data_IF_389923682885
#
_entry.id   IF_389923682885
#
_cell.length_a   1.000
_cell.length_b   1.000
_cell.length_c   1.000
_cell.angle_alpha   90.00
_cell.angle_beta   90.00
_cell.angle_gamma   90.00
#
_symmetry.space_group_name_H-M   'P 1'
#
loop_
_entity.id
_entity.type
_entity.pdbx_description
1 polymer ?
#
# COMPACT_ATOMS: atom_id res chain seq x y z
N UNK A 1 15.52 12.92 -13.07
CA UNK A 1 14.21 12.87 -13.04
C UNK A 1 14.41 14.23 -14.67
N UNK A 2 13.91 12.60 -15.92
CA UNK A 2 13.62 13.12 -17.26
C UNK A 2 12.63 13.48 -17.38
N UNK A 3 11.35 13.47 -17.16
CA UNK A 3 10.09 13.63 -17.19
C UNK A 3 9.34 14.49 -16.35
N UNK A 4 10.07 14.74 -15.20
CA UNK A 4 9.00 15.52 -13.94
C UNK A 4 9.91 16.83 -13.34
N UNK A 5 9.77 17.74 -13.33
CA UNK A 5 10.24 18.70 -12.56
C UNK A 5 10.25 18.64 -11.34
N UNK A 6 9.09 18.07 -10.67
CA UNK A 6 9.17 17.92 -9.20
C UNK A 6 8.18 16.66 -9.36
N UNK A 7 8.76 15.79 -8.20
CA UNK A 7 7.97 13.81 -7.97
C UNK A 7 8.27 14.09 -6.29
N UNK A 8 6.72 13.91 -5.82
CA UNK A 8 6.78 13.92 -4.58
C UNK A 8 6.05 12.50 -3.96
N UNK A 9 6.70 12.02 -3.19
CA UNK A 9 6.09 10.60 -2.61
C UNK A 9 6.12 9.91 -1.44
N UNK A 10 5.93 9.58 -0.62
CA UNK A 10 5.81 8.57 1.05
C UNK A 10 6.97 8.30 1.12
N UNK A 11 7.30 8.20 2.23
CA UNK A 11 8.57 7.21 3.01
C UNK A 11 7.76 5.84 3.52
N UNK A 12 6.41 5.87 3.80
CA UNK A 12 6.25 4.86 4.81
C UNK A 12 5.40 3.51 4.10
N UNK A 13 5.24 3.39 2.80
CA UNK A 13 4.90 2.66 1.41
C UNK A 13 6.09 1.39 1.14
N UNK A 14 5.60 1.58 0.26
CA UNK A 14 7.21 0.72 -0.57
C UNK A 14 8.36 0.67 0.06
N UNK A 15 8.53 2.27 0.24
CA UNK A 15 10.48 1.90 0.70
C UNK A 15 10.20 1.61 1.66
N UNK A 16 9.26 1.32 2.56
CA UNK A 16 9.54 0.80 4.36
C UNK A 16 10.05 1.57 5.16
N UNK A 17 10.41 3.07 4.69
CA UNK A 17 10.20 4.13 5.86
C UNK A 17 9.65 4.28 6.97
N UNK A 18 9.95 5.54 7.70
CA UNK A 18 8.80 6.20 8.71
C UNK A 18 7.91 6.93 8.25
N UNK A 19 6.77 7.21 8.76
CA UNK A 19 5.51 8.01 8.18
C UNK A 19 6.46 9.32 7.21
N UNK A 20 6.16 10.10 6.68
CA UNK A 20 6.93 11.11 6.19
C UNK A 20 6.50 11.09 4.84
N UNK A 21 6.69 12.45 3.90
CA UNK A 21 6.42 12.60 2.67
C UNK A 21 8.19 13.16 1.94
N UNK A 22 8.45 12.87 0.85
CA UNK A 22 9.71 13.07 -0.20
C UNK A 22 9.20 14.30 -0.93
N UNK A 23 9.90 15.26 -1.49
CA UNK A 23 10.10 16.31 -2.32
C UNK A 23 11.19 16.38 -2.93
N UNK A 24 11.08 16.09 -4.55
CA UNK A 24 12.23 15.89 -5.24
C UNK A 24 12.26 16.43 -6.35
N UNK A 25 13.77 17.46 -6.57
CA UNK A 25 13.45 18.32 -7.53
C UNK A 25 14.53 18.08 -8.56
N UNK A 26 14.52 18.01 -9.45
CA UNK A 26 16.14 17.43 -10.22
C UNK A 26 16.48 18.16 -10.79
N UNK A 27 16.24 19.63 -11.83
CA UNK A 27 16.69 20.79 -12.15
C UNK A 27 16.09 21.82 -11.64
N UNK A 28 17.03 22.65 -10.73
CA UNK A 28 16.15 23.67 -10.29
C UNK A 28 15.88 24.99 -11.15
N UNK A 29 14.80 25.66 -11.44
CA UNK A 29 14.09 26.42 -12.32
C UNK A 29 13.49 27.35 -11.82
N UNK A 30 13.40 28.83 -12.18
CA UNK A 30 12.12 29.82 -12.13
C UNK A 30 11.22 29.65 -11.49
N UNK A 31 10.56 30.15 -10.63
CA UNK A 31 8.96 30.34 -10.50
C UNK A 31 8.24 30.70 -12.03
N UNK A 32 7.16 30.10 -11.93
CA UNK A 32 6.36 30.15 -13.24
C UNK A 32 5.11 31.56 -13.06
N UNK A 33 5.30 31.52 -11.77
CA UNK A 33 3.84 32.48 -11.11
C UNK A 33 4.93 34.02 -11.04
N UNK A 34 6.35 34.09 -11.04
CA UNK A 34 7.18 35.20 -10.82
C UNK A 34 7.17 35.77 -9.62
N UNK A 35 7.18 35.10 -8.80
CA UNK A 35 7.43 35.63 -6.83
C UNK A 35 8.68 36.05 -7.10
N UNK A 36 8.69 37.25 -6.51
CA UNK A 36 9.99 37.39 -6.41
C UNK A 36 10.29 37.62 -4.92
N UNK A 37 12.12 37.63 -4.83
CA UNK A 37 12.66 38.19 -3.44
C UNK A 37 12.25 39.72 -3.48
N UNK A 38 12.81 40.06 -1.63
CA UNK A 38 12.80 40.90 -1.46
C UNK A 38 13.78 42.20 -2.06
N UNK A 39 14.34 41.52 -2.74
CA UNK A 39 15.75 42.47 -3.83
C UNK A 39 15.08 42.53 -5.21
N UNK A 40 13.70 41.72 -5.42
CA UNK A 40 13.32 42.17 -6.65
C UNK A 40 14.05 40.71 -7.44
N UNK A 41 14.31 39.63 -7.25
CA UNK A 41 14.89 38.97 -8.17
C UNK A 41 13.78 37.80 -7.90
N UNK A 42 13.94 37.22 -9.57
CA UNK A 42 12.92 35.78 -9.44
C UNK A 42 13.17 34.83 -8.17
N UNK A 43 12.11 34.10 -7.35
CA UNK A 43 12.52 33.00 -6.32
C UNK A 43 12.90 31.80 -7.77
N UNK A 44 13.49 30.49 -7.18
CA UNK A 44 13.83 29.61 -7.54
C UNK A 44 12.63 28.66 -7.40
N UNK A 45 12.22 27.32 -7.46
CA UNK A 45 11.23 26.88 -7.55
C UNK A 45 11.71 25.88 -5.86
N UNK A 46 12.87 25.48 -5.84
CA UNK A 46 13.24 24.92 -4.36
C UNK A 46 13.21 25.48 -3.31
N UNK A 47 13.39 27.23 -3.69
CA UNK A 47 13.00 28.20 -2.41
C UNK A 47 11.55 28.14 -2.01
N UNK A 48 10.49 28.18 -3.22
CA UNK A 48 9.09 28.04 -2.97
C UNK A 48 8.87 27.17 -2.36
N UNK A 49 9.40 25.38 -2.81
CA UNK A 49 9.10 24.18 -2.16
C UNK A 49 9.95 24.73 -0.58
N UNK A 50 10.78 25.03 -0.42
CA UNK A 50 11.59 25.13 1.32
C UNK A 50 10.23 26.13 2.46
N UNK A 51 10.29 26.94 1.20
CA UNK A 51 9.06 28.39 2.11
C UNK A 51 7.97 27.47 2.52
N UNK A 52 7.22 26.71 1.41
CA UNK A 52 6.16 25.98 1.68
C UNK A 52 5.96 24.62 2.72
N UNK A 53 7.59 24.02 2.95
CA UNK A 53 7.64 23.12 3.65
C UNK A 53 7.67 23.75 5.50
N UNK A 54 8.78 24.44 5.07
CA UNK A 54 9.16 25.33 6.25
C UNK A 54 9.14 26.72 6.07
N UNK A 55 8.59 27.92 6.63
CA UNK A 55 7.97 27.13 8.26
C UNK A 55 6.28 27.61 8.03
N UNK A 56 6.08 27.55 6.38
CA UNK A 56 4.43 27.12 5.73
C UNK A 56 3.20 25.79 6.47
N UNK A 57 3.63 25.22 6.64
CA UNK A 57 3.31 23.46 7.15
C UNK A 57 3.87 23.02 8.64
N UNK A 58 5.70 23.22 8.48
CA UNK A 58 6.22 22.42 9.48
C UNK A 58 6.58 23.50 10.40
N UNK A 59 6.87 22.84 11.28
CA UNK A 59 7.53 23.32 12.34
C UNK A 59 9.17 22.86 12.84
N UNK A 60 9.41 22.67 14.04
CA UNK A 60 10.62 22.28 14.45
C UNK A 60 11.17 20.48 14.24
N UNK A 61 11.91 20.45 13.33
CA UNK A 61 12.14 19.13 12.44
C UNK A 61 11.89 17.71 13.64
N UNK A 62 11.26 16.90 13.46
CA UNK A 62 11.08 15.30 14.13
C UNK A 62 12.77 14.48 13.63
N UNK A 63 13.66 14.66 14.21
CA UNK A 63 15.01 14.24 13.80
C UNK A 63 15.43 13.21 13.60
N UNK A 64 14.44 12.49 14.34
CA UNK A 64 14.44 10.59 14.77
C UNK A 64 13.64 9.92 13.81
N UNK A 65 12.50 11.07 13.11
CA UNK A 65 12.24 10.39 11.66
C UNK A 65 13.01 10.73 10.63
N UNK A 66 14.03 12.21 10.92
CA UNK A 66 14.64 12.32 9.46
C UNK A 66 15.69 11.18 9.13
N UNK A 67 16.34 10.82 10.63
CA UNK A 67 17.16 9.70 10.55
C UNK A 67 16.83 8.38 10.18
N UNK A 68 15.32 7.80 10.72
CA UNK A 68 14.79 6.84 10.29
C UNK A 68 14.56 6.66 8.64
N UNK A 69 14.64 7.92 8.19
CA UNK A 69 14.73 8.16 6.56
C UNK A 69 15.69 7.99 6.04
N UNK A 70 16.84 8.22 6.47
CA UNK A 70 18.53 7.77 6.33
C UNK A 70 18.58 6.74 6.10
N UNK A 71 18.02 5.64 7.49
CA UNK A 71 18.32 4.25 7.74
C UNK A 71 17.07 3.84 5.99
N UNK A 72 16.41 4.07 5.87
CA UNK A 72 15.41 3.57 5.12
C UNK A 72 15.91 3.84 3.46
N UNK A 73 16.31 4.79 3.33
CA UNK A 73 16.77 4.97 1.67
C UNK A 73 18.27 4.52 1.81
N UNK A 74 19.16 4.26 2.53
CA UNK A 74 20.36 3.38 2.96
C UNK A 74 19.86 1.77 2.13
N UNK A 75 18.79 1.29 3.20
CA UNK A 75 18.42 -0.30 2.81
C UNK A 75 17.59 -0.57 1.33
N UNK A 76 16.95 0.76 0.97
CA UNK A 76 16.80 0.79 -0.58
C UNK A 76 17.81 1.02 -1.25
N UNK A 77 18.99 1.13 -1.36
CA UNK A 77 20.25 0.96 -2.63
C UNK A 77 20.78 0.03 -2.15
N UNK A 78 20.61 -1.12 -1.12
CA UNK A 78 20.93 -2.41 -1.29
C UNK A 78 20.23 -3.58 -2.24
N UNK A 79 21.16 -4.35 -2.64
CA UNK A 79 21.02 -5.33 -3.45
C UNK A 79 19.52 -6.60 -2.53
N UNK A 80 19.76 -6.31 -1.48
CA UNK A 80 18.53 -7.10 -0.80
C UNK A 80 17.22 -6.65 -0.98
N UNK A 81 17.40 -5.40 -1.28
CA UNK A 81 15.84 -4.75 -1.25
C UNK A 81 15.40 -4.82 -2.68
N UNK A 82 16.05 -4.60 -3.55
CA UNK A 82 15.31 -5.62 -5.09
C UNK A 82 15.31 -6.69 -5.08
N UNK A 83 15.88 -7.69 -4.10
CA UNK A 83 15.30 -9.01 -3.79
C UNK A 83 13.92 -9.06 -3.12
N UNK A 84 13.98 -8.19 -2.53
CA UNK A 84 12.57 -8.31 -1.71
C UNK A 84 11.61 -8.07 -2.81
N UNK A 85 11.51 -6.38 -3.09
CA UNK A 85 10.56 -5.99 -4.38
C UNK A 85 10.20 -7.34 -5.35
N UNK A 86 11.52 -7.43 -5.44
CA UNK A 86 10.71 -8.83 -6.68
C UNK A 86 10.48 -10.12 -5.91
N UNK A 87 10.11 -10.23 -4.56
CA UNK A 87 9.47 -11.53 -4.15
C UNK A 87 7.92 -10.74 -3.61
N UNK A 88 8.02 -9.80 -3.41
CA UNK A 88 6.80 -8.88 -3.19
C UNK A 88 5.65 -8.72 -4.46
N UNK A 89 6.64 -8.79 -5.68
CA UNK A 89 6.00 -9.03 -7.15
C UNK A 89 5.12 -10.26 -7.40
N UNK A 90 6.14 -11.24 -6.70
CA UNK A 90 5.87 -12.95 -7.49
C UNK A 90 4.64 -13.40 -6.03
N UNK A 91 4.37 -12.70 -4.93
CA UNK A 91 3.69 -12.85 -4.18
C UNK A 91 2.01 -12.33 -4.92
N UNK A 92 2.68 -11.07 -5.15
CA UNK A 92 0.98 -10.70 -5.42
C UNK A 92 0.61 -11.06 -6.76
N UNK A 93 1.60 -11.42 -8.10
CA UNK A 93 0.65 -12.32 -8.76
C UNK A 93 0.30 -13.89 -8.45
N UNK A 94 1.28 -14.24 -7.85
CA UNK A 94 0.80 -15.97 -7.12
C UNK A 94 -0.83 -15.50 -6.74
N UNK A 95 -0.35 -14.83 -5.55
CA UNK A 95 -2.48 -14.38 -4.88
C UNK A 95 -3.16 -13.82 -6.06
N UNK A 96 -3.11 -13.11 -6.95
CA UNK A 96 -3.90 -12.61 -8.04
C UNK A 96 -4.56 -13.88 -8.40
N UNK A 97 -3.69 -14.72 -9.16
CA UNK A 97 -4.06 -15.77 -9.85
C UNK A 97 -4.89 -17.00 -9.00
N UNK A 98 -4.51 -16.82 -7.57
CA UNK A 98 -5.07 -17.91 -6.86
C UNK A 98 -6.92 -16.96 -6.74
N UNK A 99 -7.00 -15.93 -6.71
CA UNK A 99 -8.25 -15.30 -6.58
C UNK A 99 -8.96 -15.64 -7.97
N UNK A 100 -8.32 -15.39 -9.19
CA UNK A 100 -9.02 -15.53 -10.04
C UNK A 100 -9.25 -17.26 -10.01
N UNK A 101 -8.19 -18.04 -9.84
CA UNK A 101 -8.99 -19.27 -9.63
C UNK A 101 -10.25 -19.91 -9.07
N UNK A 102 -10.26 -18.73 -8.23
CA UNK A 102 -11.98 -18.71 -7.07
C UNK A 102 -12.68 -17.85 -7.75
N UNK A 103 -12.82 -17.63 -8.63
CA UNK A 103 -14.06 -16.66 -9.91
C UNK A 103 -14.07 -15.51 -9.39
N UNK A 104 -12.66 -14.97 -8.97
CA UNK A 104 -12.67 -13.31 -8.81
C UNK A 104 -12.46 -12.74 -9.54
N UNK A 105 -12.75 -11.16 -10.02
CA UNK A 105 -12.55 -10.78 -11.13
C UNK A 105 -11.50 -9.52 -10.22
N UNK A 106 -10.49 -9.64 -10.63
CA UNK A 106 -8.91 -8.89 -10.47
C UNK A 106 -9.05 -7.30 -11.77
N UNK A 107 -8.94 -6.61 -11.28
CA UNK A 107 -9.35 -5.02 -12.32
C UNK A 107 -7.57 -5.18 -12.34
N UNK A 108 -7.99 -5.08 -14.32
CA UNK A 108 -6.78 -5.18 -15.57
C UNK A 108 -6.50 -6.71 -15.44
N UNK A 109 -7.30 -7.23 -14.78
CA UNK A 109 -6.67 -9.43 -15.40
C UNK A 109 -5.50 -10.05 -14.23
N UNK A 110 -4.82 -8.99 -13.65
CA UNK A 110 -4.30 -9.37 -12.85
C UNK A 110 -3.11 -8.03 -11.76
N UNK A 111 -1.63 -8.75 -11.76
CA UNK A 111 -1.34 -7.54 -11.30
C UNK A 111 0.51 -7.86 -12.05
N UNK A 112 1.28 -6.62 -11.99
CA UNK A 112 2.37 -6.44 -12.12
C UNK A 112 3.31 -5.70 -11.17
N UNK A 113 2.59 -5.26 -10.23
CA UNK A 113 2.84 -4.73 -8.98
C UNK A 113 3.02 -5.45 -7.17
N UNK A 114 2.97 -4.66 -6.29
CA UNK A 114 2.48 -5.01 -4.74
C UNK A 114 1.31 -5.23 -4.53
N UNK A 115 0.39 -4.70 -5.61
CA UNK A 115 -1.02 -4.89 -5.16
C UNK A 115 -2.46 -5.07 -6.36
N UNK A 116 -3.24 -5.38 -5.34
CA UNK A 116 -4.21 -5.85 -6.45
C UNK A 116 -6.06 -4.91 -5.57
N UNK A 117 -6.58 -4.88 -7.14
CA UNK A 117 -7.85 -4.23 -6.84
C UNK A 117 -8.60 -5.56 -7.17
N UNK A 118 -9.81 -5.83 -6.28
CA UNK A 118 -10.98 -7.07 -6.10
C UNK A 118 -12.16 -6.78 -6.66
N UNK A 119 -12.68 -7.40 -7.48
CA UNK A 119 -14.35 -6.66 -7.67
C UNK A 119 -14.77 -8.14 -6.73
N UNK A 120 -15.98 -7.73 -5.95
CA UNK A 120 -16.39 -8.74 -5.58
C UNK A 120 -17.70 -9.05 -6.28
N UNK A 121 -18.20 -8.23 -6.91
CA UNK A 121 -19.23 -8.25 -7.48
C UNK A 121 -19.78 -9.68 -8.46
N UNK A 122 -18.52 -9.80 -8.94
CA UNK A 122 -18.47 -11.20 -10.28
C UNK A 122 -18.63 -12.43 -9.09
N UNK A 123 -18.46 -12.52 -7.61
CA UNK A 123 -18.82 -13.97 -7.36
C UNK A 123 -19.64 -13.64 -6.06
N UNK A 124 -19.78 -12.64 -5.55
CA UNK A 124 -20.54 -12.09 -4.46
C UNK A 124 -21.25 -10.93 -4.97
N UNK A 125 -22.79 -11.13 -5.80
CA UNK A 125 -23.10 -9.48 -6.26
C UNK A 125 -23.63 -8.91 -5.38
N UNK A 126 -23.77 -9.12 -4.11
CA UNK A 126 -24.62 -8.32 -2.87
C UNK A 126 -23.63 -8.19 -1.69
N UNK A 127 -21.91 -8.36 -1.79
CA UNK A 127 -21.39 -8.45 -0.76
C UNK A 127 -20.54 -6.78 -1.13
N UNK A 128 -21.32 -5.98 -0.27
CA UNK A 128 -19.50 -4.59 -0.04
C UNK A 128 -18.55 -4.70 0.40
N UNK A 129 -17.74 -3.84 -0.26
CA UNK A 129 -16.82 -3.81 0.04
C UNK A 129 -16.52 -3.63 1.69
N UNK A 130 -17.33 -2.95 2.01
CA UNK A 130 -17.67 -2.19 3.68
C UNK A 130 -17.92 -3.72 4.53
N UNK A 131 -18.51 -4.26 3.96
CA UNK A 131 -18.92 -5.43 4.36
C UNK A 131 -17.81 -6.17 4.63
N UNK A 132 -17.35 -6.68 4.16
CA UNK A 132 -16.21 -7.71 3.08
C UNK A 132 -14.44 -7.04 4.22
N UNK A 133 -14.45 -5.62 4.43
CA UNK A 133 -13.44 -5.04 5.00
C UNK A 133 -13.86 -5.23 6.52
N UNK A 134 -15.07 -5.31 7.05
CA UNK A 134 -15.32 -5.62 8.58
C UNK A 134 -15.02 -6.78 9.21
N UNK A 135 -15.53 -8.16 7.82
CA UNK A 135 -15.60 -9.17 8.24
C UNK A 135 -14.14 -10.02 8.43
N UNK A 136 -13.20 -9.72 7.57
CA UNK A 136 -11.86 -9.83 7.03
C UNK A 136 -11.03 -9.31 8.30
N UNK A 137 -11.30 -8.17 8.75
CA UNK A 137 -10.75 -7.28 9.59
C UNK A 137 -10.91 -7.77 11.33
N UNK A 138 -12.13 -8.13 11.15
CA UNK A 138 -12.51 -9.57 12.00
C UNK A 138 -12.09 -10.49 12.32
N UNK A 139 -11.56 -11.18 11.76
CA UNK A 139 -10.67 -12.76 11.12
C UNK A 139 -8.96 -12.24 11.26
N UNK A 140 -8.89 -10.87 11.61
CA UNK A 140 -7.22 -10.74 11.36
C UNK A 140 -6.36 -10.30 10.56
N UNK A 141 -7.23 -10.52 8.96
CA UNK A 141 -7.05 -9.78 7.62
C UNK A 141 -7.33 -8.46 6.99
N UNK A 142 -6.18 -7.46 7.41
CA UNK A 142 -6.21 -6.25 7.36
C UNK A 142 -6.46 -6.21 5.84
N UNK A 143 -7.20 -5.82 5.00
CA UNK A 143 -7.81 -4.96 3.74
C UNK A 143 -8.21 -3.68 3.76
N UNK A 144 -8.33 -3.22 2.33
CA UNK A 144 -8.83 -1.80 2.49
C UNK A 144 -10.40 -2.15 1.88
N UNK A 145 -11.50 -1.53 2.06
CA UNK A 145 -12.56 -1.31 1.24
C UNK A 145 -11.87 0.14 -0.25
N UNK A 146 -12.58 -0.68 -1.45
CA UNK A 146 -11.72 0.45 -2.31
C UNK A 146 -13.27 0.23 -3.68
N UNK A 147 -13.29 1.46 -4.10
CA UNK A 147 -14.37 1.45 -5.35
C UNK A 147 -13.54 0.92 -6.47
N UNK A 148 -14.08 0.43 -7.24
CA UNK A 148 -14.08 -0.31 -8.63
C UNK A 148 -14.10 0.64 -9.86
N UNK A 149 -13.72 0.39 -10.87
CA UNK A 149 -14.07 1.13 -11.84
C UNK A 149 -15.78 0.75 -12.33
N UNK A 150 -16.29 2.18 -12.46
CA UNK A 150 -17.53 2.36 -12.71
C UNK A 150 -18.34 1.82 -12.04
N UNK A 151 -17.83 2.11 -10.29
CA UNK A 151 -19.08 1.93 -9.37
C UNK A 151 -19.90 2.04 -9.30
N UNK A 152 -21.34 1.63 -9.25
CA UNK A 152 -22.41 1.93 -8.59
C UNK A 152 -22.99 2.25 -6.90
N UNK A 153 -21.71 1.52 -6.52
CA UNK A 153 -21.60 1.94 -4.91
C UNK A 153 -21.46 3.13 -4.77
N UNK A 154 -21.59 3.89 -3.46
CA UNK A 154 -20.87 4.53 -2.97
C UNK A 154 -19.40 4.91 -2.45
N UNK A 155 -19.12 5.81 -2.38
CA UNK A 155 -17.16 5.26 -1.75
C UNK A 155 -17.49 4.55 -0.15
N UNK A 156 -18.67 5.01 0.83
CA UNK A 156 -19.18 4.33 1.79
C UNK A 156 -19.05 3.26 1.79
N UNK A 157 -19.63 2.73 0.84
CA UNK A 157 -19.99 0.97 0.69
C UNK A 157 -19.05 0.69 -0.19
N UNK A 158 -18.71 0.98 -1.50
CA UNK A 158 -17.70 0.27 -2.07
C UNK A 158 -18.22 -0.92 -2.77
N UNK A 159 -17.77 -1.82 -4.23
CA UNK A 159 -18.12 -2.76 -4.66
C UNK A 159 -16.89 -3.75 -4.61
N UNK A 160 -15.27 -3.12 -4.14
CA UNK A 160 -14.12 -4.06 -4.22
C UNK A 160 -13.34 -3.89 -2.74
N UNK A 161 -12.35 -4.43 -3.20
CA UNK A 161 -11.34 -4.90 -1.76
C UNK A 161 -10.33 -4.51 -2.61
N UNK A 162 -9.06 -3.84 -1.86
CA UNK A 162 -7.80 -3.77 -2.33
C UNK A 162 -6.63 -4.52 -1.13
N UNK A 163 -6.14 -5.60 -1.77
CA UNK A 163 -5.17 -6.05 -1.14
C UNK A 163 -3.57 -5.72 -1.95
N UNK A 164 -2.58 -6.09 -0.72
CA UNK A 164 -0.96 -6.19 -1.40
C UNK A 164 -0.10 -6.94 -0.26
N UNK A 165 1.00 -7.17 -0.67
CA UNK A 165 2.21 -8.09 -0.79
C UNK A 165 3.04 -7.69 0.26
N UNK A 166 2.90 -6.17 0.52
CA UNK A 166 4.45 -5.90 0.86
C UNK A 166 4.79 -6.06 2.47
N UNK A 167 3.77 -6.10 3.32
CA UNK A 167 3.58 -6.23 4.33
C UNK A 167 3.88 -7.95 5.06
N UNK A 168 3.16 -8.68 4.14
CA UNK A 168 3.49 -10.20 4.59
C UNK A 168 4.94 -10.98 3.76
N UNK A 169 5.41 -10.24 3.20
CA UNK A 169 6.81 -10.46 2.29
C UNK A 169 7.40 -9.81 2.96
N UNK A 170 8.09 -8.93 3.68
CA UNK A 170 8.48 -8.68 4.87
C UNK A 170 8.75 -9.03 6.15
N UNK A 171 7.37 -10.23 6.13
CA UNK A 171 7.64 -11.15 7.57
C UNK A 171 7.75 -12.21 6.96
N UNK A 172 8.68 -12.58 5.76
CA UNK A 172 9.39 -13.67 4.95
C UNK A 172 8.59 -14.42 4.63
N UNK A 173 7.21 -14.16 4.17
CA UNK A 173 5.95 -14.86 3.50
C UNK A 173 6.72 -14.55 1.97
N UNK A 174 6.17 -16.31 1.23
CA UNK A 174 6.43 -16.56 -0.10
C UNK A 174 5.49 -17.00 -0.54
N UNK A 175 5.70 -17.78 -2.10
CA UNK A 175 4.17 -17.79 -2.99
C UNK A 175 3.57 -19.00 -2.59
N UNK A 176 4.08 -19.90 -1.61
CA UNK A 176 3.50 -20.87 -1.34
C UNK A 176 2.37 -20.75 0.01
N UNK A 177 2.62 -19.62 0.46
CA UNK A 177 1.67 -19.11 1.66
C UNK A 177 0.16 -18.63 1.06
N UNK A 178 0.69 -17.60 -0.35
CA UNK A 178 -0.37 -16.87 -0.62
C UNK A 178 -1.79 -17.68 -1.28
N UNK A 179 -1.39 -18.67 -2.07
CA UNK A 179 -3.25 -19.92 -2.08
C UNK A 179 -3.56 -19.82 -0.42
N UNK A 180 -2.94 -20.35 0.96
CA UNK A 180 -3.60 -20.75 1.84
C UNK A 180 -4.59 -19.26 2.33
N UNK A 181 -3.52 -17.93 1.71
CA UNK A 181 -4.39 -16.95 2.61
C UNK A 181 -6.01 -16.35 1.75
N UNK A 182 -5.53 -16.80 0.68
CA UNK A 182 -6.61 -16.43 -0.55
C UNK A 182 -7.87 -17.52 0.04
N UNK A 183 -7.37 -18.43 0.30
CA UNK A 183 -8.29 -19.75 1.43
C UNK A 183 -9.18 -19.39 1.97
N UNK A 184 -8.03 -18.18 3.07
CA UNK A 184 -8.94 -17.87 4.30
C UNK A 184 -9.69 -16.63 3.88
N UNK A 185 -9.20 -16.03 3.09
CA UNK A 185 -10.55 -14.67 2.60
C UNK A 185 -11.73 -14.80 1.95
N UNK A 186 -11.21 -16.16 0.75
CA UNK A 186 -12.86 -16.65 0.50
C UNK A 186 -13.31 -17.21 1.44
N UNK A 187 -13.12 -17.94 2.21
CA UNK A 187 -13.75 -18.41 3.36
C UNK A 187 -14.64 -17.32 4.47
N UNK A 188 -13.86 -16.22 4.31
CA UNK A 188 -14.51 -15.18 5.32
C UNK A 188 -15.59 -14.72 4.37
N UNK A 189 -15.12 -14.37 3.15
CA UNK A 189 -15.90 -13.28 1.87
C UNK A 189 -17.33 -14.31 1.59
N UNK A 190 -17.14 -15.41 1.86
CA UNK A 190 -18.63 -16.74 1.49
C UNK A 190 -19.71 -16.60 2.97
N UNK A 191 -18.85 -16.63 3.79
CA UNK A 191 -19.83 -16.23 5.20
C UNK A 191 -19.95 -15.10 6.31
N UNK A 192 -19.74 -13.63 5.64
CA UNK A 192 -19.36 -12.83 6.32
C UNK A 192 -20.19 -11.95 7.86
N UNK A 193 -20.97 -12.69 7.88
CA UNK A 193 -21.81 -12.94 8.93
C UNK A 193 -21.94 -13.20 10.24
N UNK A 194 -20.81 -14.81 9.51
CA UNK A 194 -20.76 -15.81 10.81
C UNK A 194 -19.82 -15.82 11.46
N UNK A 195 -20.14 -15.76 12.50
CA UNK A 195 -18.86 -15.17 13.57
C UNK A 195 -18.36 -16.70 13.76
N UNK A 196 -18.71 -17.49 14.02
CA UNK A 196 -18.15 -19.06 14.15
C UNK A 196 -17.08 -18.97 13.09
N UNK A 197 -17.41 -19.32 11.54
CA UNK A 197 -16.37 -19.05 10.59
C UNK A 197 -15.49 -17.97 10.78
N UNK A 198 -15.99 -16.69 11.10
CA UNK A 198 -14.56 -15.57 11.50
C UNK A 198 -14.03 -16.11 12.43
N UNK A 199 -14.24 -16.69 13.72
CA UNK A 199 -13.00 -16.78 14.80
C UNK A 199 -12.72 -17.64 14.08
N UNK A 200 -12.99 -19.01 13.25
CA UNK A 200 -12.22 -20.72 13.39
C UNK A 200 -11.43 -20.02 11.94
N UNK A 201 -11.18 -19.13 11.19
CA UNK A 201 -10.10 -18.28 10.46
C UNK A 201 -9.40 -17.25 10.92
N UNK A 202 -9.77 -16.53 12.09
CA UNK A 202 -8.83 -15.42 13.00
C UNK A 202 -8.05 -16.38 13.39
N UNK A 203 -8.45 -18.21 14.20
CA UNK A 203 -7.47 -18.93 14.78
C UNK A 203 -6.64 -19.54 13.97
N UNK A 204 -6.92 -19.96 13.25
CA UNK A 204 -6.09 -20.12 11.87
C UNK A 204 -4.76 -19.75 11.24
N UNK A 205 -5.06 -17.68 11.11
CA UNK A 205 -4.45 -16.78 11.06
C UNK A 205 -3.43 -16.50 12.01
N UNK A 206 -3.71 -16.49 12.95
CA UNK A 206 -3.10 -16.47 14.40
C UNK A 206 -2.31 -17.70 14.51
N UNK A 207 -2.53 -18.87 14.19
CA UNK A 207 -1.51 -20.36 14.13
C UNK A 207 0.01 -19.98 13.07
N UNK A 208 -0.97 -19.61 11.63
CA UNK A 208 0.09 -19.20 10.49
C UNK A 208 0.95 -18.04 11.26
N UNK A 209 0.50 -17.11 11.30
CA UNK A 209 1.40 -15.87 11.62
C UNK A 209 2.66 -15.88 12.74
N UNK A 210 2.60 -16.87 13.93
CA UNK A 210 3.73 -17.26 14.50
C UNK A 210 4.46 -17.81 14.11
N UNK A 211 4.96 -18.41 12.81
CA UNK A 211 5.74 -18.61 12.29
C UNK A 211 6.73 -17.51 11.32
N UNK A 212 5.73 -16.74 11.27
CA UNK A 212 6.28 -14.86 10.94
C UNK A 212 6.36 -13.95 11.82
N UNK A 213 6.87 -13.65 12.71
CA UNK A 213 6.82 -12.84 13.07
C UNK A 213 7.26 -11.35 12.73
N UNK A 214 6.96 -10.38 13.29
CA UNK A 214 7.43 -9.02 13.02
C UNK A 214 8.08 -8.81 14.08
N UNK A 215 9.53 -7.88 13.52
CA UNK A 215 11.03 -7.71 14.06
C UNK A 215 11.74 -8.88 14.51
N UNK A 216 11.74 -10.04 14.05
CA UNK A 216 12.24 -10.95 13.75
C UNK A 216 14.03 -10.69 13.00
N UNK A 217 15.00 -10.14 14.06
CA UNK A 217 16.29 -10.03 13.62
C UNK A 217 17.13 -10.14 14.68
#
# INVERSE_FOLDING_TARGET
MEYAHIVTSTTHKTLRGPRGGIILLGKDFENPWGKKTPKGEIKKMSQLLDSAVFPGIQGGPLEHVIAAKAVAFGEALEPEYKDYQTQVKKNAATMAQAFIDKGYKIISGGTDNHSMLIDLRTKFPDLTGKVAEKALVAADITVNKNMVPFDSRSAFQTSGIRIGTPAITTRGAKEELMGEIVEMIDTVLAAPECDKTITAVREKVNSIMKEYPIFAW
#
